data_IF_587040936779
#
_entry.id   IF_587040936779
#
_cell.length_a   1.000
_cell.length_b   1.000
_cell.length_c   1.000
_cell.angle_alpha   90.00
_cell.angle_beta   90.00
_cell.angle_gamma   90.00
#
_symmetry.space_group_name_H-M   'P 1'
#
loop_
_entity.id
_entity.type
_entity.pdbx_description
1 polymer ?
#
# COMPACT_ATOMS: atom_id res chain seq x y z
N UNK A 1 -13.34 4.94 15.76
CA UNK A 1 -12.65 5.96 14.47
C UNK A 1 -13.49 6.71 13.87
N UNK A 2 -14.01 7.73 14.19
CA UNK A 2 -15.40 7.97 13.96
C UNK A 2 -15.18 9.40 12.76
N UNK A 3 -16.42 9.25 11.74
CA UNK A 3 -16.30 10.41 10.35
C UNK A 3 -15.30 9.86 9.78
N UNK A 4 -14.37 8.89 9.75
CA UNK A 4 -13.57 8.46 8.67
C UNK A 4 -14.14 8.46 7.31
N UNK A 5 -13.46 9.28 6.31
CA UNK A 5 -13.38 9.43 4.85
C UNK A 5 -12.48 9.09 3.95
N UNK A 6 -12.26 7.66 3.63
CA UNK A 6 -11.00 6.81 3.04
C UNK A 6 -11.49 6.84 1.43
N UNK A 7 -10.26 6.88 1.02
CA UNK A 7 -9.88 6.32 -0.42
C UNK A 7 -9.20 5.42 -0.22
N UNK A 8 -9.00 3.82 -0.36
CA UNK A 8 -8.14 3.09 -0.68
C UNK A 8 -7.86 2.74 -1.74
N UNK A 9 -6.16 3.07 -2.81
CA UNK A 9 -6.12 2.49 -4.17
C UNK A 9 -6.19 1.10 -4.43
N UNK A 10 -6.46 0.20 -5.54
CA UNK A 10 -6.21 -0.82 -5.45
C UNK A 10 -7.36 -1.73 -4.24
N UNK A 11 -8.30 -1.21 -3.74
CA UNK A 11 -8.67 -2.45 -2.84
C UNK A 11 -10.09 -2.63 -3.04
N UNK A 12 -10.07 -3.58 -4.30
CA UNK A 12 -11.01 -4.44 -4.16
C UNK A 12 -10.38 -6.39 -4.23
N UNK A 13 -8.70 -6.22 -3.83
CA UNK A 13 -8.23 -7.52 -3.61
C UNK A 13 -7.34 -7.17 -2.66
N UNK A 14 -7.26 -8.65 -2.13
CA UNK A 14 -5.22 -9.35 -1.58
C UNK A 14 -5.57 -8.20 -0.54
N UNK A 15 -4.28 -7.25 -0.40
CA UNK A 15 -3.91 -6.57 1.23
C UNK A 15 -5.22 -5.41 1.15
N UNK A 16 -5.74 -4.52 -0.45
CA UNK A 16 -6.57 -3.50 -0.17
C UNK A 16 -8.16 -4.15 0.26
N UNK A 17 -8.32 -4.95 -0.24
CA UNK A 17 -9.29 -5.73 0.97
C UNK A 17 -9.55 -5.68 2.16
N UNK A 18 -8.18 -6.27 2.61
CA UNK A 18 -8.42 -6.76 4.08
C UNK A 18 -8.19 -5.76 4.96
N UNK A 19 -7.46 -4.41 4.20
CA UNK A 19 -7.19 -2.64 4.72
C UNK A 19 -8.74 -2.35 4.55
N UNK A 20 -9.64 -2.50 3.80
CA UNK A 20 -11.41 -1.83 3.81
C UNK A 20 -12.29 -2.60 4.31
N UNK A 21 -11.85 -3.81 4.65
CA UNK A 21 -12.76 -4.75 5.97
C UNK A 21 -12.40 -4.59 7.56
N UNK A 22 -10.76 -4.09 7.74
CA UNK A 22 -10.56 -3.98 8.75
C UNK A 22 -10.69 -2.46 9.48
N UNK A 23 -11.17 -1.27 8.40
CA UNK A 23 -11.57 0.07 8.64
C UNK A 23 -13.23 0.17 8.56
N UNK A 24 -13.85 -0.86 8.15
CA UNK A 24 -15.24 -0.58 7.71
C UNK A 24 -15.92 -0.49 9.18
N UNK A 25 -16.73 0.37 9.47
CA UNK A 25 -18.42 0.33 10.42
C UNK A 25 -19.17 1.52 10.08
N UNK A 26 -19.87 1.45 10.87
CA UNK A 26 -20.61 2.69 10.73
C UNK A 26 -20.33 4.27 10.59
N UNK A 27 -19.21 4.40 11.07
CA UNK A 27 -18.84 6.06 11.12
C UNK A 27 -17.99 6.02 9.63
N UNK A 28 -17.89 5.52 8.70
CA UNK A 28 -17.23 4.88 7.76
C UNK A 28 -17.59 5.45 6.61
N UNK A 29 -16.88 5.96 5.58
CA UNK A 29 -17.00 6.20 4.21
C UNK A 29 -16.37 5.97 3.29
N UNK A 30 -16.38 4.66 2.22
CA UNK A 30 -14.85 4.35 1.79
C UNK A 30 -15.11 4.43 0.09
N UNK A 31 -14.19 5.21 -0.34
CA UNK A 31 -13.95 4.80 -2.04
C UNK A 31 -13.20 3.72 -2.27
N UNK A 32 -13.56 2.36 -2.70
CA UNK A 32 -12.64 1.43 -3.18
C UNK A 32 -12.54 1.57 -4.65
N UNK A 33 -10.93 2.54 -4.87
CA UNK A 33 -10.41 2.53 -6.33
C UNK A 33 -9.97 1.10 -6.81
N UNK A 34 -10.57 1.11 -8.14
CA UNK A 34 -9.91 -0.27 -8.70
C UNK A 34 -9.61 -0.21 -10.50
N UNK A 35 -8.94 -0.95 -11.05
CA UNK A 35 -9.16 -0.63 -12.32
C UNK A 35 -9.37 -2.03 -13.23
N UNK A 36 -9.17 -3.37 -13.26
CA UNK A 36 -9.95 -4.44 -13.76
C UNK A 36 -10.53 -5.46 -12.82
N UNK A 37 -10.88 -5.03 -11.36
CA UNK A 37 -11.46 -6.06 -10.55
C UNK A 37 -12.76 -5.58 -10.84
N UNK A 38 -14.00 -4.83 -11.27
CA UNK A 38 -14.63 -4.96 -11.27
C UNK A 38 -15.89 -5.65 -10.02
N UNK A 39 -16.05 -6.77 -10.99
CA UNK A 39 -16.43 -8.05 -9.73
C UNK A 39 -16.75 -8.20 -8.28
N UNK A 40 -14.69 -8.37 -8.22
CA UNK A 40 -14.60 -8.23 -6.85
C UNK A 40 -14.51 -6.87 -5.73
N UNK A 41 -14.67 -5.73 -7.33
CA UNK A 41 -14.95 -4.48 -5.93
C UNK A 41 -16.75 -4.36 -5.52
N UNK A 42 -17.37 -5.10 -6.53
CA UNK A 42 -18.90 -5.02 -6.19
C UNK A 42 -18.77 -6.20 -5.30
N UNK A 43 -18.34 -6.99 -5.01
CA UNK A 43 -19.15 -8.14 -3.99
C UNK A 43 -18.34 -7.37 -2.73
N UNK A 44 -17.37 -6.83 -2.76
CA UNK A 44 -16.69 -6.35 -1.39
C UNK A 44 -17.18 -4.62 -0.85
N UNK A 45 -17.94 -4.25 -2.01
CA UNK A 45 -19.00 -3.33 -1.69
C UNK A 45 -20.30 -3.92 -1.00
N UNK A 46 -20.93 -4.69 -1.18
CA UNK A 46 -22.01 -5.66 -0.23
C UNK A 46 -21.09 -5.96 0.82
N UNK A 47 -20.06 -6.58 1.00
CA UNK A 47 -19.62 -6.44 2.35
C UNK A 47 -19.10 -5.88 3.35
N UNK A 48 -18.77 -4.20 2.85
CA UNK A 48 -18.35 -3.25 3.83
C UNK A 48 -19.89 -2.64 4.13
N UNK A 49 -20.82 -2.11 3.39
CA UNK A 49 -21.91 -1.91 3.54
C UNK A 49 -22.86 -3.07 4.53
N UNK A 50 -22.62 -4.19 4.40
CA UNK A 50 -23.45 -5.13 5.70
C UNK A 50 -22.48 -4.66 6.77
N UNK A 51 -21.14 -4.12 6.52
CA UNK A 51 -20.82 -3.95 8.26
C UNK A 51 -20.91 -2.21 8.63
N UNK A 52 -22.01 -1.75 7.78
CA UNK A 52 -22.53 -0.50 8.38
C UNK A 52 -22.31 0.64 7.70
N UNK A 53 -21.08 0.51 6.58
CA UNK A 53 -19.89 1.58 5.96
C UNK A 53 -20.66 2.30 4.75
N UNK A 54 -20.93 3.35 4.62
CA UNK A 54 -20.52 4.28 2.78
C UNK A 54 -20.05 3.96 2.03
N UNK A 55 -20.64 2.98 0.69
CA UNK A 55 -19.01 2.43 0.04
C UNK A 55 -19.42 2.96 -1.50
N UNK A 56 -18.62 3.45 -1.66
CA UNK A 56 -18.03 3.93 -3.63
C UNK A 56 -17.13 3.52 -4.18
N UNK A 57 -17.53 2.94 -5.51
CA UNK A 57 -16.58 2.39 -5.80
C UNK A 57 -16.35 3.69 -7.07
N UNK A 58 -14.42 3.47 -7.78
CA UNK A 58 -14.04 4.14 -8.81
C UNK A 58 -12.88 3.42 -9.50
N UNK A 59 -13.52 3.65 -10.70
CA UNK A 59 -12.93 2.63 -11.84
C UNK A 59 -11.59 3.83 -12.24
N UNK A 60 -10.47 3.48 -12.21
CA UNK A 60 -9.67 3.86 -12.96
C UNK A 60 -7.89 3.73 -13.31
N UNK A 61 -7.55 3.66 -13.85
CA UNK A 61 -6.15 3.10 -14.92
C UNK A 61 -4.87 4.05 -13.81
N UNK A 62 -4.05 3.80 -12.79
CA UNK A 62 -2.85 4.20 -12.26
C UNK A 62 -1.75 4.87 -13.46
N UNK A 63 -1.70 4.20 -14.17
CA UNK A 63 -1.03 4.14 -15.31
C UNK A 63 -1.03 5.27 -16.28
N UNK A 64 -2.48 5.48 -16.40
CA UNK A 64 -3.01 6.84 -17.14
C UNK A 64 -2.87 8.00 -15.73
N UNK A 65 -2.10 8.89 -15.81
CA UNK A 65 -2.44 10.42 -14.68
C UNK A 65 -3.24 11.20 -15.02
N UNK A 66 -3.88 10.94 -16.45
CA UNK A 66 -5.08 11.97 -15.98
C UNK A 66 -5.93 11.45 -15.35
N UNK A 67 -6.54 10.57 -15.12
CA UNK A 67 -7.06 9.47 -14.65
C UNK A 67 -7.32 9.65 -13.34
N UNK A 68 -5.66 9.20 -12.90
CA UNK A 68 -5.72 9.72 -11.51
C UNK A 68 -5.36 11.00 -10.78
N UNK A 69 -5.60 12.17 -11.36
CA UNK A 69 -5.69 13.15 -11.13
C UNK A 69 -7.02 13.76 -10.45
N UNK A 70 -8.19 12.89 -11.63
CA UNK A 70 -9.60 12.86 -11.27
C UNK A 70 -10.05 11.94 -9.39
N UNK A 71 -9.39 11.32 -9.20
CA UNK A 71 -9.42 10.19 -7.94
C UNK A 71 -9.82 10.81 -6.79
N UNK A 72 -8.69 11.92 -6.13
CA UNK A 72 -9.25 12.44 -5.31
C UNK A 72 -10.40 13.77 -5.19
N UNK A 73 -10.54 14.21 -5.98
CA UNK A 73 -11.94 15.18 -6.72
C UNK A 73 -13.15 14.26 -6.35
N UNK A 74 -13.59 13.24 -7.11
CA UNK A 74 -14.45 11.98 -7.01
C UNK A 74 -14.35 11.82 -5.78
N UNK A 75 -13.81 11.35 -4.99
CA UNK A 75 -13.91 10.90 -3.69
C UNK A 75 -14.29 11.95 -2.52
N UNK A 76 -13.51 13.37 -2.43
CA UNK A 76 -14.11 14.57 -1.97
C UNK A 76 -15.23 14.72 -2.17
N UNK A 77 -15.91 14.76 -3.53
CA UNK A 77 -17.72 14.72 -3.70
C UNK A 77 -18.26 13.44 -3.43
N UNK A 78 -18.28 12.88 -3.35
CA UNK A 78 -18.87 11.65 -2.87
C UNK A 78 -19.16 11.87 -1.84
N UNK A 79 -18.18 11.93 -1.00
CA UNK A 79 -18.10 11.63 0.71
C UNK A 79 -18.37 12.85 1.41
N UNK A 80 -18.53 14.07 0.43
CA UNK A 80 -18.47 15.60 1.14
C UNK A 80 -17.01 15.45 2.03
N UNK A 81 -15.80 15.68 1.47
CA UNK A 81 -15.00 15.75 1.92
C UNK A 81 -13.95 14.27 2.50
N UNK A 82 -12.68 13.96 2.80
CA UNK A 82 -11.86 13.12 2.69
C UNK A 82 -10.97 13.56 3.94
N UNK A 83 -10.40 12.29 4.61
CA UNK A 83 -9.44 12.64 5.45
C UNK A 83 -8.38 12.15 5.54
N UNK A 84 -8.14 10.52 4.80
CA UNK A 84 -7.50 8.97 4.92
C UNK A 84 -7.45 8.97 3.47
N UNK A 85 -6.49 8.83 3.25
CA UNK A 85 -5.79 8.18 1.80
C UNK A 85 -4.84 6.77 2.01
N UNK A 86 -5.25 5.72 1.39
CA UNK A 86 -4.22 4.60 1.27
C UNK A 86 -3.51 4.35 -0.02
N UNK A 87 -2.72 4.64 -0.13
CA UNK A 87 -2.06 4.14 -1.50
C UNK A 87 -1.55 2.43 -1.16
N UNK A 88 -2.20 1.87 -2.02
CA UNK A 88 -2.02 0.64 -1.82
C UNK A 88 -1.80 -0.26 -3.15
N UNK A 89 -2.52 0.27 -4.07
CA UNK A 89 -2.11 -0.23 -5.68
C UNK A 89 -0.70 -0.37 -6.06
N UNK A 90 -0.30 -1.63 -6.66
CA UNK A 90 1.11 -1.82 -7.06
C UNK A 90 0.82 -2.74 -8.51
N UNK A 91 1.83 -2.32 -9.20
CA UNK A 91 2.18 -3.68 -9.87
C UNK A 91 3.97 -4.53 -9.54
N UNK A 92 3.58 -5.61 -9.57
CA UNK A 92 4.95 -5.99 -9.75
C UNK A 92 4.87 -6.98 -10.80
N UNK A 93 5.95 -6.94 -11.30
CA UNK A 93 6.57 -8.01 -12.58
C UNK A 93 8.20 -7.98 -12.47
N UNK A 94 8.54 -9.03 -12.81
CA UNK A 94 9.99 -9.51 -12.63
C UNK A 94 11.00 -8.90 -13.71
N UNK A 95 12.23 -8.06 -13.16
CA UNK A 95 13.00 -7.54 -14.45
C UNK A 95 14.33 -7.02 -13.67
N UNK A 96 15.37 -7.43 -14.36
CA UNK A 96 16.54 -6.84 -13.96
C UNK A 96 17.40 -5.93 -14.41
N UNK A 97 18.44 -5.29 -14.29
CA UNK A 97 18.89 -3.72 -14.35
C UNK A 97 19.35 -4.16 -16.52
N UNK A 98 19.57 -5.59 -17.19
CA UNK A 98 20.18 -5.92 -18.03
C UNK A 98 18.60 -6.11 -18.91
N UNK A 99 17.57 -6.80 -18.80
CA UNK A 99 16.31 -6.97 -19.10
C UNK A 99 15.24 -6.36 -19.01
N UNK A 100 15.02 -5.06 -18.27
CA UNK A 100 14.40 -4.51 -18.09
C UNK A 100 13.97 -3.29 -19.25
N UNK A 101 12.42 -3.46 -19.66
CA UNK A 101 12.33 -2.89 -20.90
C UNK A 101 11.20 -1.72 -19.87
N UNK A 102 12.04 -0.13 -21.07
CA UNK A 102 11.40 1.20 -20.77
C UNK A 102 9.82 1.27 -20.49
N UNK A 103 8.85 0.48 -21.28
CA UNK A 103 7.65 0.23 -21.06
C UNK A 103 7.44 -0.33 -19.13
N UNK A 104 7.72 -1.23 -19.01
CA UNK A 104 7.47 -1.97 -18.33
C UNK A 104 8.34 -1.00 -16.91
N UNK A 105 9.27 -0.68 -16.78
CA UNK A 105 10.23 0.49 -15.85
C UNK A 105 8.79 1.69 -15.92
N UNK A 106 8.90 2.27 -17.66
CA UNK A 106 7.76 3.48 -16.92
C UNK A 106 6.07 2.79 -16.29
N UNK A 107 5.70 2.27 -16.91
CA UNK A 107 4.70 1.53 -15.87
C UNK A 107 5.08 1.61 -14.49
N UNK A 108 6.42 0.77 -14.22
CA UNK A 108 6.05 0.62 -12.35
C UNK A 108 6.46 1.87 -11.63
N UNK A 109 7.07 2.69 -12.50
CA UNK A 109 7.67 4.43 -12.10
C UNK A 109 5.84 5.26 -12.05
N UNK A 110 5.20 5.18 -12.97
CA UNK A 110 3.78 5.68 -13.15
C UNK A 110 2.49 5.37 -11.80
N UNK A 111 2.75 3.75 -11.91
CA UNK A 111 1.81 2.76 -11.00
C UNK A 111 1.67 2.95 -9.44
N UNK A 112 3.31 3.18 -9.12
CA UNK A 112 3.89 2.55 -7.85
C UNK A 112 4.42 3.77 -6.91
N UNK A 113 4.95 5.27 -7.90
CA UNK A 113 5.18 6.25 -7.38
C UNK A 113 4.40 7.11 -7.60
N UNK A 114 4.52 7.46 -9.20
CA UNK A 114 3.96 8.89 -9.11
C UNK A 114 2.78 9.53 -9.27
N UNK A 115 1.44 8.24 -9.32
CA UNK A 115 0.04 8.60 -8.74
C UNK A 115 0.14 8.33 -7.52
N UNK A 116 0.80 7.92 -6.46
CA UNK A 116 1.05 7.82 -4.98
C UNK A 116 1.54 9.93 -4.73
N UNK A 117 2.22 10.13 -5.36
CA UNK A 117 2.53 11.41 -5.75
C UNK A 117 1.97 12.72 -6.12
N UNK A 118 1.15 12.45 -7.05
CA UNK A 118 -0.18 12.83 -7.40
C UNK A 118 -1.29 12.82 -6.25
N UNK A 119 -1.69 12.04 -6.17
CA UNK A 119 -3.00 11.42 -5.10
C UNK A 119 -2.56 12.04 -4.10
N UNK A 120 -1.44 11.99 -3.51
CA UNK A 120 -0.98 12.60 -1.87
C UNK A 120 -0.83 14.61 -2.22
N UNK A 121 -0.59 14.74 -3.11
CA UNK A 121 -0.29 16.42 -3.76
C UNK A 121 -1.94 16.35 -3.77
N UNK A 122 -2.85 16.26 -4.50
CA UNK A 122 -4.32 16.62 -4.66
C UNK A 122 -5.06 16.23 -3.49
N UNK A 123 -4.76 15.20 -2.55
CA UNK A 123 -5.12 15.24 -0.79
C UNK A 123 -4.78 16.14 -0.19
N UNK A 124 -3.69 16.73 -0.28
CA UNK A 124 -3.52 17.68 0.33
C UNK A 124 -3.70 19.05 0.32
N UNK A 125 -4.44 19.36 -1.12
CA UNK A 125 -5.10 20.63 -1.51
C UNK A 125 -6.65 20.26 -1.08
N UNK A 126 -7.19 19.16 -0.77
CA UNK A 126 -8.54 18.94 -0.82
C UNK A 126 -8.67 18.94 0.88
N UNK A 127 -7.94 17.88 1.75
CA UNK A 127 -7.67 18.05 2.89
C UNK A 127 -7.38 19.19 3.86
N UNK A 128 -8.68 20.59 4.12
CA UNK A 128 -8.35 21.45 4.48
C UNK A 128 -8.53 21.25 6.39
N UNK A 129 -8.81 20.28 7.32
CA UNK A 129 -8.90 19.63 8.34
C UNK A 129 -7.71 19.39 8.76
N UNK A 130 -7.03 19.85 9.76
CA UNK A 130 -5.73 19.73 10.89
C UNK A 130 -5.65 17.79 10.97
N UNK A 131 -6.57 16.96 10.62
CA UNK A 131 -6.58 15.28 10.76
C UNK A 131 -6.21 14.76 9.53
N UNK A 132 -5.56 15.21 8.78
CA UNK A 132 -5.32 14.08 7.16
C UNK A 132 -4.49 13.19 7.77
N UNK A 133 -4.93 11.93 7.19
CA UNK A 133 -3.96 10.72 7.01
C UNK A 133 -3.25 10.07 6.02
N UNK A 134 -2.58 9.74 5.79
CA UNK A 134 -2.05 9.12 4.36
C UNK A 134 -1.46 7.78 5.04
N UNK A 135 -1.51 7.02 4.05
CA UNK A 135 -0.72 5.52 4.25
C UNK A 135 -0.73 4.86 3.19
N UNK A 136 1.02 5.08 3.12
CA UNK A 136 1.54 3.96 1.82
C UNK A 136 1.79 2.30 2.11
N UNK A 137 1.81 1.47 1.00
CA UNK A 137 1.68 0.43 1.07
C UNK A 137 3.41 0.18 0.42
N UNK A 138 4.20 -0.01 1.13
CA UNK A 138 5.59 -0.08 0.90
C UNK A 138 5.87 -1.62 0.27
N UNK A 139 7.37 -2.32 0.53
CA UNK A 139 7.65 -3.64 0.57
C UNK A 139 8.68 -3.61 1.52
N UNK A 140 9.03 -4.98 2.08
CA UNK A 140 10.25 -4.86 2.53
C UNK A 140 11.71 -5.02 1.49
N UNK A 141 11.26 -4.87 0.68
CA UNK A 141 12.45 -5.03 -0.32
C UNK A 141 13.30 -3.34 -0.73
N UNK A 142 12.09 -2.79 0.07
CA UNK A 142 13.73 -1.11 -0.16
C UNK A 142 14.50 -0.96 0.70
N UNK A 143 14.47 -2.51 1.74
CA UNK A 143 15.86 -2.80 2.94
C UNK A 143 16.59 -3.99 2.70
N UNK A 144 15.95 -4.76 2.18
CA UNK A 144 16.46 -6.07 1.61
C UNK A 144 16.66 -5.92 -0.01
N UNK A 145 17.38 -5.20 -0.39
CA UNK A 145 17.64 -5.49 -2.08
C UNK A 145 18.11 -6.78 -2.56
N UNK A 146 17.54 -7.15 -3.88
CA UNK A 146 17.96 -7.96 -4.87
C UNK A 146 18.07 -7.75 -6.11
N UNK A 147 19.03 -8.35 -6.99
CA UNK A 147 18.88 -8.07 -8.21
C UNK A 147 17.82 -8.35 -9.50
N UNK A 148 16.80 -8.72 -9.19
CA UNK A 148 15.93 -8.86 -9.40
C UNK A 148 14.66 -7.74 -8.86
N UNK A 149 13.22 -7.76 -9.71
CA UNK A 149 12.60 -6.72 -9.41
C UNK A 149 12.97 -5.38 -9.61
N UNK A 150 13.90 -5.49 -10.21
CA UNK A 150 14.65 -3.92 -10.64
C UNK A 150 13.11 -2.97 -10.72
N UNK A 151 12.66 -2.46 -11.33
CA UNK A 151 11.83 -1.33 -11.84
C UNK A 151 10.64 -1.15 -10.83
N UNK A 152 10.56 -2.63 -10.16
CA UNK A 152 9.68 -2.61 -9.36
C UNK A 152 10.03 -1.88 -7.54
N UNK A 153 11.36 -2.60 -7.55
CA UNK A 153 12.35 -2.21 -5.78
C UNK A 153 12.56 -0.48 -6.08
N UNK A 154 13.10 -0.34 -7.74
CA UNK A 154 13.11 1.73 -7.76
C UNK A 154 11.93 2.34 -7.45
N UNK A 155 11.36 1.51 -7.79
CA UNK A 155 9.38 2.71 -7.51
C UNK A 155 9.42 2.26 -6.41
N UNK A 156 9.25 1.66 -5.52
CA UNK A 156 9.06 1.24 -3.46
C UNK A 156 9.88 2.10 -3.18
N UNK A 157 11.39 1.89 -3.77
CA UNK A 157 12.35 3.17 -2.68
C UNK A 157 11.95 4.51 -2.82
N UNK A 158 11.18 4.57 -4.16
CA UNK A 158 11.25 6.27 -4.26
C UNK A 158 9.61 6.39 -3.60
N UNK A 159 8.79 5.53 -3.49
CA UNK A 159 7.95 5.65 -2.41
C UNK A 159 7.86 5.97 -1.00
N UNK A 160 9.08 5.23 -0.59
CA UNK A 160 9.48 5.16 0.91
C UNK A 160 10.17 6.57 1.31
N UNK A 161 10.97 7.22 0.35
CA UNK A 161 11.57 8.53 0.55
C UNK A 161 10.57 9.41 0.27
N UNK A 162 9.33 9.29 -0.30
CA UNK A 162 7.92 10.25 -1.21
C UNK A 162 7.22 10.38 1.06
N UNK A 163 7.44 9.18 1.21
CA UNK A 163 6.65 9.19 2.40
C UNK A 163 7.08 9.95 3.48
N UNK A 164 8.72 9.98 3.52
CA UNK A 164 9.55 10.70 4.60
C UNK A 164 9.03 12.24 4.14
N UNK A 165 9.49 12.38 2.92
CA UNK A 165 9.21 14.25 2.54
C UNK A 165 8.42 14.19 2.37
N UNK A 166 6.42 13.83 2.26
CA UNK A 166 5.75 14.10 2.49
C UNK A 166 5.42 14.67 3.93
N UNK A 167 5.99 13.70 4.67
CA UNK A 167 5.67 13.92 6.22
C UNK A 167 6.11 15.29 6.68
N UNK A 168 7.30 15.48 6.31
CA UNK A 168 7.54 16.56 6.99
C UNK A 168 7.05 17.79 6.24
N UNK A 169 6.78 17.46 4.86
CA UNK A 169 6.32 18.86 4.29
C UNK A 169 4.59 19.14 4.74
N UNK A 170 3.39 18.01 5.26
CA UNK A 170 2.49 18.26 5.24
C UNK A 170 2.07 18.47 6.88
N UNK A 171 2.85 17.86 7.86
CA UNK A 171 3.32 18.67 8.91
C UNK A 171 2.68 20.05 9.40
N UNK A 172 1.59 20.40 10.28
CA UNK A 172 1.56 19.26 11.07
C UNK A 172 -0.22 18.78 10.94
N UNK A 173 -0.89 19.44 9.47
CA UNK A 173 -2.27 18.71 9.65
C UNK A 173 -2.36 17.47 8.54
N UNK A 174 -1.19 17.45 8.21
CA UNK A 174 -1.52 15.71 7.52
C UNK A 174 -0.42 15.09 8.54
N UNK A 175 -0.66 13.49 8.66
CA UNK A 175 0.02 12.75 9.11
C UNK A 175 0.63 12.10 7.31
N UNK A 176 2.03 11.50 7.55
CA UNK A 176 2.09 10.18 6.02
C UNK A 176 2.92 9.37 6.77
N UNK A 177 2.73 8.36 6.82
CA UNK A 177 3.34 6.98 7.22
C UNK A 177 3.21 5.88 6.15
N UNK A 178 3.99 4.76 6.16
CA UNK A 178 3.82 3.79 5.32
C UNK A 178 3.72 2.26 6.42
N UNK A 179 3.43 1.26 5.57
CA UNK A 179 3.43 -0.35 5.78
C UNK A 179 4.44 -0.75 4.82
N UNK A 180 5.05 -1.67 5.40
CA UNK A 180 5.71 -2.44 4.65
C UNK A 180 5.97 -4.07 4.84
N UNK A 181 5.09 -4.38 4.16
CA UNK A 181 4.80 -6.23 4.36
C UNK A 181 5.65 -6.82 3.80
N UNK A 182 6.07 -8.83 4.14
CA UNK A 182 6.60 -9.50 3.95
C UNK A 182 5.83 -10.55 2.73
N UNK A 183 6.01 -11.94 3.19
CA UNK A 183 5.80 -12.37 2.34
C UNK A 183 4.23 -13.11 2.49
N UNK A 184 3.72 -12.06 2.06
CA UNK A 184 1.58 -11.99 2.79
C UNK A 184 0.54 -13.02 1.72
N UNK A 185 1.04 -12.98 0.38
CA UNK A 185 0.22 -13.52 -0.64
C UNK A 185 0.84 -13.85 -2.01
N UNK A 186 0.68 -15.28 -2.23
CA UNK A 186 1.25 -15.83 -3.64
C UNK A 186 0.94 -14.87 -4.53
N UNK A 187 2.02 -14.97 -5.03
CA UNK A 187 1.69 -14.19 -6.78
C UNK A 187 1.46 -14.94 -7.83
N UNK A 188 1.20 -14.42 -8.85
CA UNK A 188 0.17 -15.65 -10.27
C UNK A 188 1.62 -16.68 -10.54
N UNK A 189 2.49 -15.91 -10.61
CA UNK A 189 4.54 -16.62 -11.02
C UNK A 189 5.18 -18.00 -10.19
N UNK A 190 4.17 -17.72 -8.66
CA UNK A 190 5.05 -18.49 -7.85
C UNK A 190 3.66 -19.85 -7.69
N UNK A 191 4.55 -20.65 -7.19
CA UNK A 191 4.49 -21.98 -7.10
C UNK A 191 4.42 -21.81 -5.56
N UNK A 192 3.37 -22.59 -4.79
CA UNK A 192 3.06 -23.01 -3.39
C UNK A 192 4.36 -23.49 -2.39
N UNK A 193 5.08 -24.13 -2.98
CA UNK A 193 6.43 -24.41 -2.71
C UNK A 193 7.57 -24.08 -2.77
N UNK A 194 7.27 -22.74 -3.58
CA UNK A 194 8.16 -21.86 -3.54
C UNK A 194 7.79 -20.27 -2.47
N UNK A 195 6.51 -20.11 -2.56
CA UNK A 195 6.02 -19.37 -1.52
C UNK A 195 6.20 -19.40 -0.05
N UNK A 196 6.20 -20.87 0.11
CA UNK A 196 6.19 -22.16 1.73
C UNK A 196 7.87 -21.84 1.84
N UNK A 197 8.28 -21.68 0.72
CA UNK A 197 9.92 -21.70 0.98
C UNK A 197 10.59 -20.03 1.58
N UNK A 198 9.76 -18.99 0.25
CA UNK A 198 9.91 -17.94 0.61
C UNK A 198 9.64 -17.62 2.14
N UNK A 199 8.85 -17.75 2.97
CA UNK A 199 7.86 -17.22 4.11
C UNK A 199 8.91 -18.28 5.34
N UNK A 200 9.25 -19.63 5.03
CA UNK A 200 10.05 -20.24 6.12
C UNK A 200 11.47 -19.80 6.28
N UNK A 201 11.73 -18.93 5.24
CA UNK A 201 13.42 -18.37 5.08
C UNK A 201 13.32 -17.25 6.02
N UNK A 202 11.83 -16.36 6.77
CA UNK A 202 11.74 -15.31 7.14
C UNK A 202 12.47 -15.68 8.87
N UNK A 203 13.11 -14.45 9.48
CA UNK A 203 13.61 -14.96 11.08
C UNK A 203 12.22 -15.74 12.05
N UNK A 204 11.38 -14.96 11.66
CA UNK A 204 9.83 -15.84 12.40
C UNK A 204 9.36 -16.81 12.09
N UNK A 205 9.81 -17.24 10.34
CA UNK A 205 9.62 -18.86 9.72
C UNK A 205 7.68 -18.47 9.64
N UNK A 206 7.11 -17.27 9.49
CA UNK A 206 5.76 -17.35 9.45
C UNK A 206 5.53 -16.38 8.42
N UNK A 207 4.58 -16.99 7.95
CA UNK A 207 3.03 -16.39 6.75
C UNK A 207 3.01 -15.11 7.21
N UNK A 208 3.48 -13.87 6.73
CA UNK A 208 3.03 -12.46 7.44
C UNK A 208 1.31 -13.13 6.44
N UNK A 209 0.23 -12.60 7.63
CA UNK A 209 -1.34 -12.46 7.00
C UNK A 209 -1.43 -11.60 6.93
N UNK A 210 -2.56 -11.08 5.83
CA UNK A 210 -3.37 -9.58 5.44
C UNK A 210 -3.32 -8.84 6.57
N UNK A 211 -4.37 -9.54 7.55
CA UNK A 211 -5.00 -9.05 9.22
C UNK A 211 -4.06 -8.51 9.90
N UNK A 212 -2.36 -9.03 9.75
CA UNK A 212 -1.42 -7.86 10.43
C UNK A 212 -1.35 -7.42 9.48
N UNK A 213 -1.08 -6.85 8.67
CA UNK A 213 -0.95 -5.63 7.51
C UNK A 213 -2.14 -4.28 7.61
N UNK A 214 -3.38 -5.01 7.45
CA UNK A 214 -3.98 -4.09 7.82
C UNK A 214 -4.70 -3.37 9.30
N UNK A 215 -3.95 -4.50 10.54
CA UNK A 215 -3.94 -3.89 11.73
C UNK A 215 -3.01 -2.78 11.74
N UNK A 216 -1.87 -3.03 11.07
CA UNK A 216 -1.00 -1.87 11.44
C UNK A 216 -0.89 -0.55 10.50
N UNK A 217 -2.34 -0.94 9.53
CA UNK A 217 -2.39 0.11 8.68
C UNK A 217 -3.57 1.03 9.70
N UNK A 218 -4.43 0.44 10.70
CA UNK A 218 -5.04 0.95 11.11
C UNK A 218 -4.56 1.66 12.98
N UNK A 219 -3.28 1.02 13.03
CA UNK A 219 -2.26 1.51 14.20
C UNK A 219 -2.20 2.69 13.79
N UNK A 220 -1.18 2.81 12.47
CA UNK A 220 -1.24 4.67 12.11
C UNK A 220 -1.95 5.52 11.68
N UNK A 221 -3.05 4.73 11.44
CA UNK A 221 -4.80 5.92 11.46
C UNK A 221 -4.68 6.66 13.04
N UNK A 222 -4.86 5.54 13.63
CA UNK A 222 -5.41 6.01 15.14
C UNK A 222 -4.59 6.58 15.82
N UNK A 223 -3.22 6.76 15.68
CA UNK A 223 -1.90 6.99 16.35
C UNK A 223 -1.29 8.54 15.95
N UNK A 224 -2.04 9.73 16.79
CA UNK A 224 -1.96 10.60 15.95
C UNK A 224 -0.33 11.78 15.82
N UNK A 225 0.33 11.10 17.14
CA UNK A 225 1.98 11.50 17.04
C UNK A 225 2.73 10.64 16.51
N UNK A 226 2.36 9.89 15.08
CA UNK A 226 3.28 8.84 14.55
C UNK A 226 3.34 9.48 12.98
N UNK A 227 4.33 10.51 12.45
CA UNK A 227 4.60 10.64 10.81
C UNK A 227 5.89 10.59 10.48
N UNK A 228 5.54 10.29 9.14
CA UNK A 228 7.24 9.87 8.52
C UNK A 228 7.41 7.99 8.89
N UNK A 229 6.82 7.21 9.21
CA UNK A 229 7.39 6.31 9.98
C UNK A 229 6.93 4.89 8.96
N UNK A 230 8.07 4.07 8.82
CA UNK A 230 7.63 2.92 7.84
C UNK A 230 7.45 2.07 9.10
N UNK A 231 6.13 0.83 9.45
CA UNK A 231 6.07 -0.12 9.61
C UNK A 231 6.42 -1.14 9.11
N UNK A 232 7.67 -1.96 9.32
CA UNK A 232 7.71 -3.52 9.09
C UNK A 232 7.16 -4.77 9.01
N UNK A 233 6.07 -5.19 8.38
CA UNK A 233 5.25 -6.12 8.94
C UNK A 233 5.56 -7.79 7.53
N UNK A 234 7.11 -8.43 8.53
CA UNK A 234 8.15 -8.55 7.08
C UNK A 234 8.21 -9.85 7.84
N UNK A 235 7.85 -10.51 9.05
CA UNK A 235 8.47 -11.62 9.75
C UNK A 235 9.47 -11.74 9.83
N UNK A 236 10.77 -10.70 9.91
CA UNK A 236 11.87 -10.36 9.86
C UNK A 236 12.86 -10.77 8.30
N UNK A 237 11.62 -10.88 7.40
CA UNK A 237 12.55 -10.86 6.64
C UNK A 237 13.68 -9.98 6.18
N UNK A 238 13.50 -8.87 5.95
CA UNK A 238 14.37 -7.88 5.80
C UNK A 238 15.84 -8.28 6.69
N UNK A 239 16.02 -8.46 7.83
CA UNK A 239 17.06 -9.15 8.31
C UNK A 239 17.95 -10.15 8.46
N UNK A 240 17.25 -11.02 7.39
CA UNK A 240 18.14 -12.31 6.79
C UNK A 240 19.35 -12.13 6.75
N UNK A 241 20.35 -12.85 7.61
CA UNK A 241 22.03 -12.72 8.16
C UNK A 241 22.36 -13.72 7.35
N UNK A 242 21.81 -14.88 7.58
CA UNK A 242 22.79 -16.18 7.17
C UNK A 242 22.89 -16.28 5.55
N UNK A 243 24.42 -16.06 5.45
CA UNK A 243 25.35 -16.07 5.09
C UNK A 243 26.22 -17.06 4.44
N UNK A 244 27.08 -17.79 3.80
CA UNK A 244 27.34 -18.93 4.06
C UNK A 244 28.60 -18.99 4.90
N UNK A 245 29.28 -17.82 4.72
CA UNK A 245 30.59 -17.23 5.45
C UNK A 245 30.39 -17.74 7.45
N UNK A 246 28.61 -17.54 7.65
CA UNK A 246 28.17 -17.39 8.59
C UNK A 246 27.77 -18.73 9.72
N UNK A 247 26.95 -19.44 8.45
CA UNK A 247 26.86 -21.01 8.65
C UNK A 247 27.46 -21.48 8.90
N UNK A 248 27.30 -22.33 10.05
CA UNK A 248 28.22 -23.29 11.00
C UNK A 248 29.58 -22.55 11.23
N UNK A 249 29.66 -21.13 11.28
CA UNK A 249 30.62 -20.84 12.20
C UNK A 249 30.42 -21.09 13.89
N UNK A 250 31.85 -21.35 14.01
CA UNK A 250 31.95 -21.83 15.52
C UNK A 250 32.97 -20.38 16.29
N UNK A 251 32.65 -19.79 16.98
CA UNK A 251 32.81 -18.86 17.27
C UNK A 251 33.12 -19.13 18.98
#
# INVERSE_FOLDING_TARGET
>A
MENKKIIITGGANRIGRSIALELANYDTQIVIHYSKSFAAAKKLKIELEDLGSVVHLLKADLNNLKQTQKIISYAYKKMKGLNCLINNASIFENDNLINFSEMSFTKHINVNLKAPAILIKDFAKKCKNKDGNIVNIIDQRVEKLTPFFFSYSLSKSGLATLTRTSAMKLAPNIRVNGVSPGPTLKNKRQSEKHFKKQWKSTILQKKVDTKNVSSAVKFLINNNNITGQIINVDSGQRLAWKTPDIINAKE
#
